data_IF_970112100367
#
_entry.id   IF_970112100367
#
_cell.length_a   1.000
_cell.length_b   1.000
_cell.length_c   1.000
_cell.angle_alpha   90.00
_cell.angle_beta   90.00
_cell.angle_gamma   90.00
#
_symmetry.space_group_name_H-M   'P 1'
#
loop_
_entity.id
_entity.type
_entity.pdbx_description
1 polymer ?
#
# COMPACT_ATOMS: atom_id res chain seq x y z
N UNK A 1 55.36 -27.02 11.41
CA UNK A 1 54.37 -28.22 11.05
C UNK A 1 53.05 -28.15 12.40
N UNK A 2 51.92 -27.84 11.36
CA UNK A 2 50.39 -28.59 12.02
C UNK A 2 50.05 -27.28 13.48
N UNK A 3 48.62 -26.77 13.32
CA UNK A 3 47.61 -26.56 13.15
C UNK A 3 47.17 -27.52 14.20
N UNK A 4 46.36 -27.64 15.13
CA UNK A 4 44.91 -26.52 15.27
C UNK A 4 44.44 -26.26 16.55
N UNK A 5 43.55 -24.76 16.30
CA UNK A 5 42.57 -24.92 16.86
C UNK A 5 41.61 -25.52 18.36
N UNK A 6 41.22 -24.84 19.47
CA UNK A 6 39.83 -24.85 19.96
C UNK A 6 40.00 -24.87 21.70
N UNK A 7 39.14 -23.54 22.00
CA UNK A 7 38.30 -23.54 22.98
C UNK A 7 37.65 -22.37 22.93
N UNK A 8 35.75 -23.12 22.49
CA UNK A 8 34.57 -22.22 22.71
C UNK A 8 34.21 -22.02 23.82
N UNK A 9 33.68 -21.05 24.37
CA UNK A 9 32.40 -20.52 25.10
C UNK A 9 33.02 -21.44 26.94
N UNK A 10 32.96 -19.59 27.47
CA UNK A 10 32.39 -19.84 29.06
C UNK A 10 32.52 -18.43 29.62
N UNK A 11 31.69 -17.44 29.58
CA UNK A 11 31.14 -16.64 30.54
C UNK A 11 30.23 -16.18 30.47
N UNK A 12 29.03 -16.33 30.74
CA UNK A 12 27.84 -16.46 31.19
C UNK A 12 28.10 -15.79 33.15
N UNK A 13 28.02 -14.43 33.07
CA UNK A 13 28.07 -13.66 34.39
C UNK A 13 28.18 -12.19 33.92
N UNK A 14 27.37 -11.32 34.18
CA UNK A 14 26.36 -11.18 35.56
C UNK A 14 25.23 -10.59 35.26
N UNK A 15 23.92 -11.46 35.02
CA UNK A 15 22.42 -10.76 35.81
C UNK A 15 22.17 -10.21 37.16
N UNK A 16 22.90 -8.73 36.86
CA UNK A 16 22.52 -8.41 38.58
C UNK A 16 23.23 -6.75 38.29
N UNK A 17 22.31 -5.58 38.35
CA UNK A 17 22.53 -4.07 38.26
C UNK A 17 21.05 -3.50 37.85
N UNK A 18 20.45 -3.57 38.69
CA UNK A 18 19.27 -3.07 39.32
C UNK A 18 19.69 -1.00 39.28
N UNK A 19 20.25 -0.44 38.27
CA UNK A 19 20.44 1.49 38.48
C UNK A 19 18.90 1.35 38.01
N UNK A 20 17.93 1.94 39.14
CA UNK A 20 16.87 2.90 38.73
C UNK A 20 17.35 3.94 38.29
N UNK A 21 17.03 3.83 37.15
CA UNK A 21 17.22 5.31 36.37
C UNK A 21 15.31 6.20 36.60
N UNK A 22 15.78 6.98 37.53
CA UNK A 22 14.36 8.07 37.51
C UNK A 22 14.37 8.73 36.24
N UNK A 23 13.09 8.34 35.53
CA UNK A 23 12.37 8.76 34.29
C UNK A 23 12.48 10.28 34.87
N UNK A 24 12.70 10.92 34.53
CA UNK A 24 12.20 12.55 34.80
C UNK A 24 11.40 12.37 33.62
N UNK A 25 9.83 12.48 34.41
CA UNK A 25 8.98 12.91 33.40
C UNK A 25 8.60 14.56 32.77
N UNK A 26 9.10 14.47 31.74
CA UNK A 26 9.09 15.50 30.87
C UNK A 26 7.42 15.50 30.78
N UNK A 27 7.12 16.79 31.71
CA UNK A 27 5.11 17.31 30.88
C UNK A 27 5.53 18.07 29.73
N UNK A 28 5.27 17.01 28.59
CA UNK A 28 4.89 17.30 27.26
C UNK A 28 3.54 17.94 27.87
N UNK A 29 2.93 19.22 27.36
CA UNK A 29 1.74 19.36 27.48
C UNK A 29 1.30 18.60 26.45
N UNK A 30 0.03 18.01 26.77
CA UNK A 30 -0.51 17.51 25.65
C UNK A 30 -0.76 18.59 24.37
N UNK A 31 -0.22 18.46 23.14
CA UNK A 31 -0.48 19.13 22.43
C UNK A 31 -1.90 18.56 21.84
N UNK A 32 -2.72 19.53 22.41
CA UNK A 32 -4.06 19.23 21.75
C UNK A 32 -3.66 18.91 20.34
N UNK A 33 -3.85 17.67 19.44
CA UNK A 33 -3.90 17.48 18.17
C UNK A 33 -5.33 18.58 17.72
N UNK A 34 -5.16 20.16 17.06
CA UNK A 34 -5.81 20.38 16.67
C UNK A 34 -6.40 19.20 15.11
N UNK A 35 -8.00 18.35 16.01
CA UNK A 35 -9.01 17.76 15.37
C UNK A 35 -9.38 18.85 13.68
N UNK A 36 -8.81 19.02 12.85
CA UNK A 36 -9.13 19.66 11.82
C UNK A 36 -10.20 18.91 11.31
N UNK A 37 -11.54 19.61 11.38
CA UNK A 37 -12.77 18.39 11.03
C UNK A 37 -13.03 18.55 9.74
N UNK A 38 -12.22 19.23 8.75
CA UNK A 38 -12.20 19.62 7.57
C UNK A 38 -11.30 18.29 6.88
N UNK A 39 -11.13 17.12 6.44
CA UNK A 39 -10.74 16.20 5.55
C UNK A 39 -11.42 16.97 4.42
N UNK A 40 -10.91 17.44 3.40
CA UNK A 40 -11.37 17.63 2.32
C UNK A 40 -11.41 16.24 1.74
N UNK A 41 -11.99 15.94 0.32
CA UNK A 41 -11.96 14.81 -0.50
C UNK A 41 -10.51 14.21 -1.15
N UNK A 42 -10.29 13.48 -1.07
CA UNK A 42 -9.04 12.95 -2.12
C UNK A 42 -9.27 12.55 -3.53
N UNK A 43 -8.67 13.51 -4.15
CA UNK A 43 -8.87 13.65 -5.47
C UNK A 43 -7.77 13.03 -6.13
N UNK A 44 -8.18 11.42 -6.53
CA UNK A 44 -6.25 11.14 -7.14
C UNK A 44 -7.04 11.01 -8.76
N UNK A 45 -7.98 11.46 -9.29
CA UNK A 45 -8.10 11.80 -10.55
C UNK A 45 -7.26 12.20 -11.38
N UNK A 46 -6.80 13.22 -10.52
CA UNK A 46 -5.89 14.50 -11.20
C UNK A 46 -4.16 14.86 -10.24
N UNK A 47 -4.17 13.02 -9.56
CA UNK A 47 -2.90 13.25 -8.73
C UNK A 47 -1.59 13.07 -10.04
N UNK A 48 -0.86 14.20 -10.06
CA UNK A 48 0.37 14.18 -10.77
C UNK A 48 1.40 13.46 -9.90
N UNK A 49 2.36 12.66 -10.64
CA UNK A 49 3.85 12.28 -9.85
C UNK A 49 4.30 13.44 -9.97
N UNK A 50 5.35 13.37 -8.86
CA UNK A 50 6.10 14.45 -9.23
C UNK A 50 5.88 14.92 -8.11
N UNK A 51 4.34 15.68 -7.74
CA UNK A 51 3.91 16.06 -6.57
C UNK A 51 4.91 16.17 -5.32
N UNK A 52 4.68 17.22 -4.98
CA UNK A 52 5.15 17.18 -3.10
C UNK A 52 4.30 16.29 -2.73
N UNK A 53 4.63 15.67 -1.51
CA UNK A 53 3.70 15.13 -0.81
C UNK A 53 2.94 15.80 0.59
N UNK A 54 3.71 17.20 0.86
CA UNK A 54 3.39 17.91 1.80
C UNK A 54 2.11 18.77 1.32
N UNK A 55 2.19 19.00 -0.46
CA UNK A 55 0.94 19.78 -1.16
C UNK A 55 -0.09 19.18 -1.00
N UNK A 56 0.14 17.79 -1.78
CA UNK A 56 -0.91 16.91 -1.50
C UNK A 56 -1.90 16.80 -0.17
N UNK A 57 -1.00 16.49 1.20
CA UNK A 57 -1.40 15.94 2.31
C UNK A 57 -2.57 17.38 2.73
N UNK A 58 -2.01 18.35 3.03
CA UNK A 58 -1.99 19.74 3.25
C UNK A 58 -3.76 20.38 2.73
N UNK A 59 -4.34 19.46 1.13
CA UNK A 59 -4.94 19.74 0.20
C UNK A 59 -6.21 18.94 1.43
N UNK A 60 -5.60 17.92 1.76
CA UNK A 60 -6.72 16.79 2.44
C UNK A 60 -6.89 17.23 3.66
N UNK A 61 -6.35 18.23 4.27
CA UNK A 61 -6.28 18.75 6.05
C UNK A 61 -5.29 18.01 6.38
N UNK A 62 -4.09 16.94 6.30
CA UNK A 62 -3.47 16.27 6.59
C UNK A 62 -2.20 16.96 6.65
N UNK A 63 -1.13 16.00 7.78
CA UNK A 63 0.48 16.69 7.46
C UNK A 63 1.63 15.75 7.54
N UNK A 64 2.79 15.72 7.43
CA UNK A 64 3.42 14.35 7.64
C UNK A 64 3.55 13.57 8.78
N UNK A 65 3.08 14.33 9.50
CA UNK A 65 2.53 14.02 11.53
C UNK A 65 1.63 12.88 11.64
N UNK A 66 0.31 13.47 10.65
CA UNK A 66 -0.63 12.44 10.70
C UNK A 66 -0.55 11.01 9.81
N UNK A 67 0.82 10.59 9.90
CA UNK A 67 1.20 9.47 9.58
C UNK A 67 0.41 8.11 10.54
N UNK A 68 -0.20 7.28 9.77
CA UNK A 68 -0.74 6.29 10.59
C UNK A 68 0.70 5.19 11.22
N UNK A 69 1.54 5.05 10.44
CA UNK A 69 2.51 4.27 10.37
C UNK A 69 3.03 4.71 11.78
N UNK A 70 3.00 3.30 12.67
CA UNK A 70 3.80 3.34 14.23
C UNK A 70 5.28 2.41 13.98
N UNK A 71 5.59 2.14 12.83
CA UNK A 71 6.62 1.54 12.87
C UNK A 71 7.55 2.22 11.61
N UNK A 72 9.01 2.45 12.07
CA UNK A 72 10.04 2.82 11.23
C UNK A 72 10.20 2.58 10.00
N UNK A 73 10.02 3.50 8.81
CA UNK A 73 10.25 3.41 7.78
C UNK A 73 12.08 3.08 7.46
N UNK A 74 12.52 1.43 7.38
CA UNK A 74 13.76 1.35 7.10
C UNK A 74 14.32 1.84 5.58
N UNK A 75 13.66 1.61 4.88
CA UNK A 75 14.13 2.12 3.43
C UNK A 75 15.02 3.70 3.15
N UNK A 76 16.39 3.47 2.53
CA UNK A 76 17.23 4.65 2.96
C UNK A 76 17.06 5.97 2.06
N UNK A 77 16.17 5.47 0.97
CA UNK A 77 15.70 6.34 -0.27
C UNK A 77 14.10 6.87 -0.11
N UNK A 78 13.62 6.24 0.26
CA UNK A 78 11.55 6.75 0.49
C UNK A 78 11.33 6.52 1.72
N UNK A 79 9.69 7.15 1.45
CA UNK A 79 9.25 6.71 2.87
C UNK A 79 8.07 6.93 2.04
N UNK A 80 6.86 6.01 3.17
CA UNK A 80 5.88 5.99 3.39
C UNK A 80 4.84 6.76 4.15
N UNK A 81 3.68 7.21 3.44
CA UNK A 81 2.78 8.26 4.03
C UNK A 81 1.38 7.21 4.00
N UNK A 82 0.79 6.31 5.36
CA UNK A 82 -0.26 5.93 5.37
C UNK A 82 -1.57 6.29 6.07
N UNK A 83 -2.18 6.71 5.74
CA UNK A 83 -3.60 7.45 5.92
C UNK A 83 -4.74 6.64 5.70
N UNK A 84 -6.10 7.04 6.41
CA UNK A 84 -7.57 6.44 6.22
C UNK A 84 -7.92 7.88 5.51
N UNK A 85 -8.15 8.20 4.47
CA UNK A 85 -9.01 9.31 3.75
C UNK A 85 -10.52 8.98 4.16
N UNK A 86 -11.38 9.86 4.50
CA UNK A 86 -12.86 10.16 4.64
C UNK A 86 -13.59 9.76 3.28
N UNK A 87 -12.99 10.40 1.77
CA UNK A 87 -13.56 10.30 1.33
C UNK A 87 -12.51 10.30 0.26
N UNK A 88 -12.62 9.24 -0.94
CA UNK A 88 -11.57 9.53 -2.03
C UNK A 88 -12.56 9.70 -3.31
N UNK A 89 -12.37 10.56 -4.63
CA UNK A 89 -12.77 10.70 -5.35
C UNK A 89 -11.83 10.04 -6.45
N UNK A 90 -11.95 8.95 -7.41
CA UNK A 90 -11.39 8.21 -8.60
C UNK A 90 -12.50 7.99 -9.62
N UNK A 91 -11.66 8.79 -10.47
CA UNK A 91 -12.71 9.26 -11.94
C UNK A 91 -13.97 9.56 -11.53
N UNK A 92 -14.40 10.67 -10.47
CA UNK A 92 -15.63 11.01 -10.69
C UNK A 92 -16.74 9.92 -9.43
N UNK A 93 -16.23 8.97 -8.87
CA UNK A 93 -16.65 7.79 -8.02
C UNK A 93 -16.12 8.33 -6.72
N UNK A 94 -17.13 8.70 -5.83
CA UNK A 94 -16.96 9.16 -4.52
C UNK A 94 -17.39 7.82 -3.66
N UNK A 95 -15.93 7.40 -3.05
CA UNK A 95 -16.43 6.20 -2.48
C UNK A 95 -16.26 6.27 -0.81
N UNK A 96 -16.59 5.54 -0.21
CA UNK A 96 -17.05 5.68 1.31
C UNK A 96 -15.85 4.55 1.60
N UNK A 97 -15.13 5.21 3.31
CA UNK A 97 -14.07 4.89 3.18
C UNK A 97 -13.47 4.55 4.54
N UNK A 98 -14.55 4.43 5.81
CA UNK A 98 -14.04 3.78 7.30
C UNK A 98 -13.57 2.73 7.30
N UNK A 99 -13.40 1.81 6.55
CA UNK A 99 -12.30 0.48 6.59
C UNK A 99 -10.97 0.50 5.54
N UNK A 100 -10.75 1.32 4.36
CA UNK A 100 -9.55 1.75 3.34
C UNK A 100 -9.00 2.73 3.31
N UNK A 101 -7.43 1.78 3.40
CA UNK A 101 -6.42 2.27 3.21
C UNK A 101 -5.83 3.08 2.27
N UNK A 102 -4.82 4.08 2.21
CA UNK A 102 -4.13 4.96 1.17
C UNK A 102 -2.44 4.94 1.53
N UNK A 103 -1.69 4.65 0.33
CA UNK A 103 -0.63 5.29 0.94
C UNK A 103 0.49 5.84 -0.20
N UNK A 104 0.84 6.89 0.16
CA UNK A 104 1.68 7.62 -0.94
C UNK A 104 3.19 7.46 -0.25
N UNK A 105 4.19 6.97 -1.22
CA UNK A 105 5.42 6.57 -1.46
C UNK A 105 6.44 7.74 -1.97
N UNK A 106 7.04 7.96 -1.72
CA UNK A 106 7.87 9.35 -1.62
C UNK A 106 9.13 9.43 -1.64
N UNK A 107 9.94 10.08 -2.17
CA UNK A 107 11.54 10.25 -2.11
C UNK A 107 11.91 10.89 -0.84
N UNK A 108 12.78 10.68 0.21
CA UNK A 108 12.88 11.39 1.29
C UNK A 108 13.60 12.64 1.04
N UNK A 109 14.43 12.73 -0.24
CA UNK A 109 15.19 13.91 -0.35
C UNK A 109 14.91 14.97 -1.03
N UNK A 110 13.69 15.01 -1.75
CA UNK A 110 12.82 15.93 -2.72
C UNK A 110 11.31 15.65 -2.07
N UNK A 111 10.73 14.78 -1.37
CA UNK A 111 10.03 14.51 -0.80
C UNK A 111 8.80 14.41 -2.07
N UNK A 112 9.06 13.97 -2.99
CA UNK A 112 8.41 14.24 -4.80
C UNK A 112 7.45 12.84 -4.76
N UNK A 113 6.06 12.37 -4.51
CA UNK A 113 5.43 11.46 -5.06
C UNK A 113 5.65 10.54 -6.41
N UNK A 114 5.98 9.19 -6.24
CA UNK A 114 6.48 8.41 -7.29
C UNK A 114 5.62 7.16 -7.11
N UNK A 115 4.86 6.73 -6.15
CA UNK A 115 3.91 5.34 -6.20
C UNK A 115 2.94 6.24 -5.20
N UNK A 116 1.60 5.64 -5.25
CA UNK A 116 0.44 5.42 -4.56
C UNK A 116 -0.46 4.17 -4.66
N UNK A 117 -0.84 3.80 -2.97
CA UNK A 117 -1.68 2.10 -2.82
C UNK A 117 -3.29 2.89 -2.62
N UNK A 118 -4.13 1.93 -2.95
CA UNK A 118 -5.17 2.26 -2.39
C UNK A 118 -5.57 0.67 -2.25
N UNK A 119 -6.55 0.42 -1.29
CA UNK A 119 -7.17 -0.68 -1.31
C UNK A 119 -8.72 -0.10 -1.04
N UNK A 120 -9.60 -0.46 -1.72
CA UNK A 120 -10.97 -1.05 -1.45
C UNK A 120 -11.96 -2.17 -1.25
N UNK A 121 -12.33 -1.86 -0.34
CA UNK A 121 -12.83 -3.04 0.08
C UNK A 121 -14.63 -3.75 0.13
N UNK A 122 -15.04 -2.68 -0.80
CA UNK A 122 -16.41 -2.74 -1.52
C UNK A 122 -16.68 -3.45 -2.61
N UNK A 123 -16.86 -4.30 -3.00
CA UNK A 123 -17.31 -5.15 -4.53
C UNK A 123 -17.83 -4.60 -5.31
N UNK A 124 -18.94 -3.63 -5.40
CA UNK A 124 -19.59 -2.75 -5.82
C UNK A 124 -18.84 -1.50 -6.97
N UNK A 125 -18.20 -0.81 -5.67
CA UNK A 125 -17.66 0.26 -6.17
C UNK A 125 -16.09 -0.29 -6.56
N UNK A 126 -15.77 -0.83 -5.96
CA UNK A 126 -14.17 -2.09 -6.79
C UNK A 126 -15.09 -2.49 -8.43
N UNK A 127 -16.20 -2.87 -9.03
CA UNK A 127 -16.06 -3.25 -10.26
C UNK A 127 -16.37 -1.37 -10.81
N UNK A 128 -17.19 -0.81 -9.85
CA UNK A 128 -17.41 1.13 -10.90
C UNK A 128 -16.14 1.43 -10.87
N UNK A 129 -14.78 0.87 -10.42
CA UNK A 129 -13.62 2.02 -10.62
C UNK A 129 -13.22 0.85 -11.95
N UNK A 130 -13.15 -0.06 -11.80
CA UNK A 130 -12.57 -0.90 -12.82
C UNK A 130 -12.97 -0.22 -14.36
N UNK A 131 -14.39 -0.47 -14.84
CA UNK A 131 -15.11 0.20 -15.40
C UNK A 131 -15.17 1.64 -15.49
N UNK A 132 -14.38 2.37 -14.48
CA UNK A 132 -14.27 3.75 -15.13
C UNK A 132 -12.85 3.97 -15.27
N UNK A 133 -11.48 3.30 -14.79
CA UNK A 133 -10.22 2.64 -15.70
C UNK A 133 -10.39 2.32 -17.01
N UNK A 134 -11.28 1.21 -17.67
CA UNK A 134 -11.82 0.54 -18.85
C UNK A 134 -12.35 2.60 -19.81
N UNK A 135 -13.17 3.06 -19.09
CA UNK A 135 -13.40 4.20 -20.03
C UNK A 135 -12.34 5.21 -20.45
N UNK A 136 -11.28 5.57 -19.37
CA UNK A 136 -10.48 6.58 -19.36
C UNK A 136 -9.44 6.29 -20.07
N UNK A 137 -8.49 4.87 -20.12
CA UNK A 137 -7.67 4.59 -20.81
C UNK A 137 -8.12 3.33 -21.50
N UNK A 138 -9.19 2.98 -21.86
CA UNK A 138 -9.37 1.98 -22.98
C UNK A 138 -9.81 0.91 -22.13
N UNK A 139 -10.92 -0.24 -22.96
CA UNK A 139 -11.70 -1.15 -22.50
C UNK A 139 -10.53 -1.93 -22.48
N UNK A 140 -9.51 -2.54 -23.86
CA UNK A 140 -8.60 -3.43 -23.31
C UNK A 140 -7.16 -2.66 -22.47
N UNK A 141 -6.88 -3.47 -21.01
CA UNK A 141 -6.02 -3.65 -20.58
C UNK A 141 -4.73 -3.87 -21.39
N UNK A 142 -3.33 -3.41 -20.76
CA UNK A 142 -2.25 -3.31 -21.29
C UNK A 142 -1.73 -5.15 -21.37
N UNK A 143 -2.53 -5.25 -20.00
CA UNK A 143 -2.53 -7.05 -19.18
C UNK A 143 -3.32 -7.23 -19.00
N UNK A 144 -3.76 -8.39 -18.63
CA UNK A 144 -4.62 -9.10 -18.02
C UNK A 144 -4.87 -10.82 -17.91
N UNK A 145 -5.28 -10.72 -16.55
CA UNK A 145 -4.87 -12.29 -15.97
C UNK A 145 -6.14 -12.66 -14.98
N UNK A 146 -6.68 -13.88 -15.35
CA UNK A 146 -8.06 -14.34 -13.94
C UNK A 146 -7.65 -15.21 -14.09
N UNK A 147 -7.91 -15.96 -12.49
CA UNK A 147 -6.98 -17.02 -11.87
C UNK A 147 -8.47 -17.35 -10.89
N UNK A 148 -9.11 -18.39 -11.34
CA UNK A 148 -10.36 -19.35 -10.73
C UNK A 148 -9.77 -19.68 -9.73
N UNK A 149 -10.11 -19.79 -8.32
CA UNK A 149 -9.83 -21.02 -7.37
C UNK A 149 -11.43 -21.59 -7.13
N UNK A 150 -11.30 -22.98 -6.80
CA UNK A 150 -12.50 -24.01 -6.47
C UNK A 150 -12.05 -24.53 -5.72
N UNK A 151 -12.91 -25.47 -5.14
CA UNK A 151 -12.40 -26.64 -4.33
C UNK A 151 -11.66 -27.59 -4.63
N UNK A 152 -12.20 -28.02 -5.71
CA UNK A 152 -11.40 -28.71 -6.99
C UNK A 152 -10.17 -28.55 -7.41
N UNK A 153 -9.64 -27.25 -7.31
CA UNK A 153 -9.09 -27.10 -8.30
C UNK A 153 -8.68 -25.60 -7.29
N UNK A 154 -8.30 -25.85 -6.27
CA UNK A 154 -7.25 -24.63 -5.38
C UNK A 154 -6.12 -24.23 -5.35
N UNK A 155 -6.11 -22.12 -5.52
CA UNK A 155 -5.15 -21.43 -6.05
C UNK A 155 -4.26 -20.60 -4.81
N UNK A 156 -5.35 -20.88 -4.53
CA UNK A 156 -4.75 -19.68 -2.82
C UNK A 156 -4.13 -20.09 -1.43
N UNK A 157 -3.75 -19.87 -0.65
CA UNK A 157 -3.36 -19.88 0.49
C UNK A 157 -4.02 -19.15 1.45
N UNK A 158 -4.35 -20.00 2.49
CA UNK A 158 -4.54 -18.67 4.07
C UNK A 158 -3.61 -18.68 4.68
N UNK A 159 -3.61 -18.33 5.89
CA UNK A 159 -2.67 -17.35 6.83
C UNK A 159 -1.53 -18.56 7.24
N UNK A 160 -2.28 -19.82 7.33
CA UNK A 160 -1.24 -20.68 7.84
C UNK A 160 -0.93 -21.90 6.84
N UNK A 161 -0.80 -21.48 5.52
CA UNK A 161 -0.23 -21.47 4.17
C UNK A 161 -1.12 -23.38 3.85
N UNK A 162 -2.19 -23.25 3.95
CA UNK A 162 -3.21 -24.29 3.69
C UNK A 162 -4.30 -23.96 2.51
N UNK A 163 -4.68 -24.52 1.52
CA UNK A 163 -5.45 -24.46 0.67
C UNK A 163 -6.54 -23.92 0.59
N UNK A 164 -7.09 -22.59 0.34
CA UNK A 164 -8.30 -21.74 0.67
C UNK A 164 -9.49 -22.85 -0.55
N UNK A 165 -10.63 -23.27 -0.26
CA UNK A 165 -11.52 -23.99 -1.06
C UNK A 165 -12.92 -23.53 -1.27
N UNK A 166 -12.98 -21.94 -1.02
CA UNK A 166 -14.06 -21.28 -1.26
C UNK A 166 -13.58 -21.07 -2.33
N UNK A 167 -14.84 -20.70 -3.59
CA UNK A 167 -14.87 -19.99 -5.28
C UNK A 167 -14.52 -18.60 -5.01
N UNK A 168 -13.10 -18.71 -5.18
CA UNK A 168 -12.28 -17.12 -5.49
C UNK A 168 -12.06 -17.18 -6.66
N UNK A 169 -12.23 -15.44 -7.30
CA UNK A 169 -12.00 -15.06 -8.47
C UNK A 169 -10.42 -13.82 -8.11
N UNK A 170 -9.54 -13.87 -8.63
CA UNK A 170 -8.36 -12.84 -8.59
C UNK A 170 -8.11 -12.46 -10.17
N UNK A 171 -8.79 -11.08 -10.53
CA UNK A 171 -8.33 -10.42 -11.93
C UNK A 171 -7.15 -10.05 -11.58
N UNK A 172 -6.22 -9.51 -12.37
CA UNK A 172 -4.80 -8.71 -12.33
C UNK A 172 -5.13 -8.04 -13.51
N UNK A 173 -5.30 -6.42 -13.64
CA UNK A 173 -5.09 -5.92 -14.97
C UNK A 173 -4.40 -4.71 -14.86
N UNK A 174 -3.92 -4.21 -15.96
CA UNK A 174 -2.28 -3.65 -16.11
C UNK A 174 -2.93 -2.33 -17.13
N UNK A 175 -3.38 -1.11 -16.46
CA UNK A 175 -3.61 0.09 -17.76
C UNK A 175 -2.22 1.04 -17.69
N UNK A 176 -1.51 1.55 -18.90
CA UNK A 176 -0.74 2.51 -18.69
C UNK A 176 -0.88 4.00 -19.58
N UNK A 177 -0.49 4.96 -18.58
CA UNK A 177 -0.84 6.33 -18.92
C UNK A 177 0.30 6.91 -19.63
N UNK A 178 0.49 6.35 -20.89
CA UNK A 178 1.57 7.37 -21.83
C UNK A 178 1.79 8.55 -21.31
N UNK A 179 1.38 9.49 -21.21
CA UNK A 179 1.28 11.02 -21.55
C UNK A 179 1.54 11.38 -19.85
N UNK A 180 1.31 10.80 -18.89
CA UNK A 180 1.55 10.83 -17.23
C UNK A 180 2.76 10.02 -17.09
N UNK A 181 2.46 9.18 -18.11
CA UNK A 181 3.97 8.01 -17.46
C UNK A 181 3.48 7.35 -16.40
N UNK A 182 2.28 6.93 -16.00
CA UNK A 182 1.83 6.04 -14.83
C UNK A 182 1.64 4.37 -15.26
N UNK A 183 1.96 3.75 -14.44
CA UNK A 183 1.77 2.36 -15.03
C UNK A 183 0.19 2.10 -13.62
N UNK A 184 -0.69 1.61 -13.94
CA UNK A 184 -1.72 1.27 -13.14
C UNK A 184 -1.71 -0.03 -13.01
N UNK A 185 -1.61 -0.95 -11.75
CA UNK A 185 -2.16 -2.35 -11.34
C UNK A 185 -3.18 -2.23 -10.99
N UNK A 186 -4.33 -3.14 -10.87
CA UNK A 186 -5.18 -3.46 -10.65
C UNK A 186 -5.79 -4.22 -10.07
N UNK A 187 -5.27 -4.93 -8.98
CA UNK A 187 -5.99 -6.35 -8.52
C UNK A 187 -7.19 -6.52 -7.85
N UNK A 188 -8.34 -7.36 -8.30
CA UNK A 188 -9.45 -7.34 -8.04
C UNK A 188 -9.98 -8.96 -7.52
N UNK A 189 -10.38 -8.89 -6.53
CA UNK A 189 -10.30 -10.37 -5.75
C UNK A 189 -11.80 -10.58 -5.11
N UNK A 190 -12.73 -11.55 -5.78
CA UNK A 190 -13.88 -11.50 -5.11
C UNK A 190 -13.90 -12.80 -4.50
N UNK A 191 -14.59 -13.83 -3.37
CA UNK A 191 -15.33 -14.62 -3.06
C UNK A 191 -16.48 -14.47 -3.20
N UNK A 192 -17.12 -15.50 -3.86
CA UNK A 192 -18.36 -16.08 -3.93
C UNK A 192 -18.87 -16.85 -3.00
N UNK A 193 -18.35 -17.01 -2.00
CA UNK A 193 -18.75 -17.90 -1.20
C UNK A 193 -19.76 -17.58 0.12
N UNK A 194 -19.37 -16.36 0.19
CA UNK A 194 -19.76 -15.37 1.28
C UNK A 194 -20.70 -14.32 0.87
N UNK A 195 -21.48 -14.35 1.78
CA UNK A 195 -23.28 -13.80 2.04
C UNK A 195 -23.32 -12.47 2.86
N UNK A 196 -23.12 -10.72 2.14
CA UNK A 196 -23.47 -11.10 0.88
C UNK A 196 -21.88 -11.27 0.41
N UNK A 197 -21.87 -11.50 -0.93
CA UNK A 197 -20.38 -11.50 -2.15
C UNK A 197 -19.38 -10.39 -1.60
N UNK A 198 -18.31 -10.56 -1.41
CA UNK A 198 -17.16 -10.46 -0.36
C UNK A 198 -16.31 -9.94 -0.99
N UNK A 199 -15.94 -8.46 -2.07
CA UNK A 199 -14.97 -8.36 -3.27
C UNK A 199 -14.06 -6.73 -2.58
N UNK A 200 -13.10 -6.79 -3.37
CA UNK A 200 -11.81 -5.99 -3.05
C UNK A 200 -10.73 -5.51 -4.20
N UNK A 201 -10.74 -4.60 -4.01
CA UNK A 201 -10.09 -4.17 -5.01
C UNK A 201 -8.58 -3.44 -4.88
N UNK A 202 -7.34 -3.92 -4.76
CA UNK A 202 -6.04 -2.79 -4.49
C UNK A 202 -5.54 -1.65 -5.85
N UNK A 203 -4.99 -0.99 -6.06
CA UNK A 203 -4.95 0.17 -6.81
C UNK A 203 -3.41 0.42 -6.84
N UNK A 204 -2.21 -0.19 -7.74
CA UNK A 204 -1.24 -0.21 -7.02
C UNK A 204 -0.64 1.32 -8.27
N UNK A 205 -0.42 2.64 -7.98
CA UNK A 205 -0.05 3.32 -9.34
C UNK A 205 1.32 3.66 -9.30
N UNK A 206 2.20 3.64 -10.39
CA UNK A 206 3.87 4.15 -10.33
C UNK A 206 4.28 4.95 -11.32
N UNK A 207 5.03 5.88 -11.07
CA UNK A 207 5.63 6.82 -11.84
C UNK A 207 6.91 5.79 -12.15
N UNK A 208 6.61 5.52 -13.69
CA UNK A 208 7.51 4.65 -14.83
C UNK A 208 8.88 5.46 -14.98
N UNK A 209 9.04 7.20 -14.42
CA UNK A 209 10.44 7.53 -14.88
C UNK A 209 11.33 7.19 -13.38
N UNK A 210 10.64 6.84 -12.45
CA UNK A 210 10.98 6.94 -11.21
C UNK A 210 12.16 5.77 -11.04
N UNK A 211 13.49 5.52 -10.48
CA UNK A 211 14.19 4.79 -10.92
C UNK A 211 14.03 3.56 -9.84
N UNK A 212 12.78 3.93 -8.76
CA UNK A 212 12.32 2.86 -7.95
C UNK A 212 11.40 1.62 -9.14
N UNK A 213 10.81 1.97 -10.15
CA UNK A 213 9.67 1.41 -10.83
C UNK A 213 10.01 0.07 -10.50
N UNK A 214 11.20 -0.24 -11.10
CA UNK A 214 11.50 -1.76 -11.30
C UNK A 214 11.83 -2.47 -9.64
N UNK A 215 12.28 -1.93 -9.13
CA UNK A 215 12.52 -2.55 -7.78
C UNK A 215 11.02 -2.78 -6.93
N UNK A 216 10.30 -1.96 -7.48
CA UNK A 216 8.82 -1.77 -6.50
C UNK A 216 7.72 -3.19 -7.30
N UNK A 217 7.60 -2.96 -8.80
CA UNK A 217 7.26 -3.78 -9.17
C UNK A 217 7.82 -5.67 -9.09
N UNK A 218 8.74 -5.71 -8.97
CA UNK A 218 9.64 -6.87 -8.10
C UNK A 218 9.51 -7.14 -6.93
N UNK A 219 9.42 -6.25 -6.17
CA UNK A 219 8.99 -6.51 -4.85
C UNK A 219 7.32 -7.03 -4.74
N UNK A 220 6.65 -6.07 -5.46
CA UNK A 220 5.09 -6.98 -5.06
C UNK A 220 4.85 -7.62 -6.25
N UNK A 221 5.97 -8.26 -6.89
CA UNK A 221 5.62 -9.72 -7.72
C UNK A 221 4.80 -9.42 -8.93
N UNK A 222 4.87 -7.85 -9.54
CA UNK A 222 3.78 -7.68 -10.58
C UNK A 222 5.17 -8.02 -11.35
N UNK A 223 6.01 -8.08 -11.27
CA UNK A 223 7.15 -8.72 -12.63
C UNK A 223 6.65 -9.87 -13.40
N UNK A 224 6.16 -10.99 -12.56
CA UNK A 224 5.44 -12.28 -12.83
C UNK A 224 4.31 -11.93 -13.63
N UNK A 225 3.65 -10.99 -13.86
CA UNK A 225 2.62 -10.90 -14.77
C UNK A 225 2.87 -10.27 -15.55
N UNK A 226 3.47 -8.77 -15.38
CA UNK A 226 4.04 -7.67 -16.54
C UNK A 226 5.49 -7.73 -16.91
N UNK A 227 6.19 -7.96 -17.51
CA UNK A 227 7.66 -7.46 -17.97
C UNK A 227 7.42 -6.61 -19.07
N UNK A 228 8.05 -5.10 -18.24
CA UNK A 228 8.24 -4.07 -18.84
C UNK A 228 9.12 -4.32 -19.75
#
# INVERSE_FOLDING_TARGET
>A
MKKITILAALSLLSCNGQQEKKIIESKKSPMEAKKNNSRETLNLTDLKFKSNVNEILSRIGLTLNDNALNEYNISGDYDEFKFTPRQINLFGNNIDFEKNETSFFYNKKDKLVWCYEINILDNDDALKIIKSFENKYGVKPAFSKISLSTKEHPLFLDENGEFKKDKMEQRILVWEDLKEKATFFLIYKVNYDTKPVEGSLQIIAIDKDNKKYKDWVSYRSLDMYYKN
#
